data_IF_430453893842
#
_entry.id   IF_430453893842
#
_cell.length_a   1.000
_cell.length_b   1.000
_cell.length_c   1.000
_cell.angle_alpha   90.00
_cell.angle_beta   90.00
_cell.angle_gamma   90.00
#
_symmetry.space_group_name_H-M   'P 1'
#
loop_
_entity.id
_entity.type
_entity.pdbx_description
1 polymer ?
#
# COMPACT_ATOMS: atom_id res chain seq x y z
N UNK A 1 62.04 8.02 27.89
CA UNK A 1 60.52 7.65 27.71
C UNK A 1 59.52 8.78 27.19
N UNK A 2 59.19 9.08 26.55
CA UNK A 2 58.14 10.13 26.44
C UNK A 2 56.70 10.27 25.54
N UNK A 3 56.29 8.84 25.35
CA UNK A 3 55.20 8.53 24.33
C UNK A 3 53.73 8.51 24.92
N UNK A 4 54.10 8.16 25.52
CA UNK A 4 51.87 7.77 26.34
C UNK A 4 51.75 9.20 26.79
N UNK A 5 52.29 10.00 27.30
CA UNK A 5 51.39 11.28 27.53
C UNK A 5 50.42 12.02 26.18
N UNK A 6 51.25 12.25 24.87
CA UNK A 6 51.49 12.16 23.92
C UNK A 6 49.70 11.58 22.94
N UNK A 7 50.30 10.05 22.88
CA UNK A 7 48.46 9.35 22.95
C UNK A 7 47.51 9.42 23.81
N UNK A 8 47.89 9.38 24.86
CA UNK A 8 46.63 10.17 25.68
C UNK A 8 45.93 11.33 25.40
N UNK A 9 46.82 12.38 25.68
CA UNK A 9 46.23 13.95 24.81
C UNK A 9 45.54 13.62 23.40
N UNK A 10 46.46 12.78 22.74
CA UNK A 10 45.45 12.99 20.88
C UNK A 10 44.12 12.31 21.53
N UNK A 11 44.08 11.04 22.33
CA UNK A 11 42.82 9.78 22.25
C UNK A 11 41.51 11.29 23.14
N UNK A 12 42.54 12.24 23.93
CA UNK A 12 41.27 12.85 25.01
C UNK A 12 40.90 13.82 24.39
N UNK A 13 41.50 14.76 23.39
CA UNK A 13 41.20 15.46 22.27
C UNK A 13 39.92 15.04 21.20
N UNK A 14 40.17 13.88 20.86
CA UNK A 14 39.60 12.73 20.04
C UNK A 14 38.07 12.75 20.71
N UNK A 15 37.99 12.43 21.78
CA UNK A 15 36.88 11.93 22.50
C UNK A 15 36.28 13.28 23.03
N UNK A 16 36.89 14.30 23.61
CA UNK A 16 36.31 15.67 23.60
C UNK A 16 35.33 16.23 22.38
N UNK A 17 36.46 16.13 21.31
CA UNK A 17 35.72 16.76 19.74
C UNK A 17 34.72 15.85 19.68
N UNK A 18 34.35 14.56 19.65
CA UNK A 18 33.08 13.48 19.27
C UNK A 18 32.75 14.01 20.26
N UNK A 19 32.44 14.42 21.62
CA UNK A 19 31.10 14.48 22.17
C UNK A 19 30.94 16.48 22.23
N UNK A 20 31.35 16.90 21.78
CA UNK A 20 31.12 17.79 21.57
C UNK A 20 30.25 18.10 20.11
N UNK A 21 30.58 17.84 19.20
CA UNK A 21 30.28 17.41 17.61
C UNK A 21 29.34 16.37 18.33
N UNK A 22 29.19 15.15 18.26
CA UNK A 22 27.75 14.69 18.58
C UNK A 22 26.79 15.69 19.74
N UNK A 23 27.26 15.73 20.95
CA UNK A 23 26.29 16.53 21.73
C UNK A 23 25.75 17.92 20.66
N UNK A 24 26.34 18.84 20.15
CA UNK A 24 25.96 19.77 19.14
C UNK A 24 25.16 19.61 18.59
N UNK A 25 25.43 18.72 17.59
CA UNK A 25 24.51 17.87 16.27
C UNK A 25 23.13 17.50 17.00
N UNK A 26 23.38 16.34 18.34
CA UNK A 26 22.26 15.97 18.65
C UNK A 26 21.44 16.76 18.98
N UNK A 27 21.79 18.26 20.13
CA UNK A 27 21.14 19.03 20.91
C UNK A 27 20.33 19.87 19.15
N UNK A 28 21.16 20.21 18.22
CA UNK A 28 20.42 20.45 17.01
C UNK A 28 19.19 20.11 16.32
N UNK A 29 19.62 18.68 16.52
CA UNK A 29 18.47 17.72 15.61
C UNK A 29 17.43 17.62 16.94
N UNK A 30 17.33 18.31 18.37
CA UNK A 30 16.57 17.84 19.35
C UNK A 30 15.91 19.03 19.65
N UNK A 31 16.67 20.33 19.46
CA UNK A 31 15.68 21.90 19.43
C UNK A 31 15.62 22.15 18.10
N UNK A 32 15.69 21.92 16.87
CA UNK A 32 14.86 21.95 15.70
C UNK A 32 13.52 21.53 15.57
N UNK A 33 12.79 22.01 16.59
CA UNK A 33 11.81 21.49 15.99
C UNK A 33 11.03 21.34 15.03
N UNK A 34 10.23 20.13 15.13
CA UNK A 34 9.18 19.75 14.06
C UNK A 34 8.51 20.98 13.34
N UNK A 35 8.88 22.27 12.64
CA UNK A 35 8.32 22.92 12.07
C UNK A 35 7.97 22.31 10.72
N UNK A 36 7.00 21.75 10.37
CA UNK A 36 6.05 21.96 9.64
C UNK A 36 5.31 20.55 9.23
N UNK A 37 4.40 20.64 10.12
CA UNK A 37 3.12 19.67 10.24
C UNK A 37 2.08 20.54 11.00
N UNK A 38 1.61 22.06 10.90
CA UNK A 38 0.70 22.29 11.77
C UNK A 38 -0.31 21.99 11.05
N UNK A 39 -1.59 21.30 11.26
CA UNK A 39 -2.81 20.88 10.75
C UNK A 39 -3.68 21.53 10.72
N UNK A 40 -3.85 23.22 9.88
CA UNK A 40 -5.08 24.06 9.54
C UNK A 40 -6.07 23.61 9.58
N UNK A 41 -7.09 23.17 10.95
CA UNK A 41 -8.37 22.79 10.93
C UNK A 41 -9.13 23.75 10.72
N UNK A 42 -9.82 24.75 9.84
CA UNK A 42 -10.14 25.62 10.50
C UNK A 42 -11.73 25.49 9.89
N UNK A 43 -12.54 25.65 10.85
CA UNK A 43 -13.84 25.27 10.98
C UNK A 43 -15.07 26.59 10.77
N UNK A 44 -16.15 26.12 10.26
CA UNK A 44 -17.58 27.15 10.27
C UNK A 44 -17.16 27.88 9.41
N UNK A 45 -18.17 28.04 8.37
CA UNK A 45 -19.80 28.53 7.78
C UNK A 45 -20.73 27.40 7.12
N UNK A 46 -22.11 28.03 7.05
CA UNK A 46 -23.09 27.29 6.77
C UNK A 46 -24.20 28.59 7.39
N UNK A 47 -25.00 28.51 6.68
CA UNK A 47 -26.07 27.88 5.26
C UNK A 47 -25.68 29.02 4.66
N UNK A 48 -27.45 29.14 3.46
CA UNK A 48 -28.61 28.79 3.79
C UNK A 48 -29.18 28.37 1.93
N UNK A 49 -30.10 27.81 2.11
CA UNK A 49 -31.51 27.52 1.30
C UNK A 49 -32.26 28.49 1.24
N UNK A 50 -33.01 29.33 0.09
CA UNK A 50 -33.83 27.73 -0.57
C UNK A 50 -33.83 28.18 -2.48
N UNK A 51 -34.24 27.65 -3.58
CA UNK A 51 -36.06 26.87 -3.32
C UNK A 51 -36.11 26.08 -4.29
N UNK A 52 -36.90 24.99 -4.55
CA UNK A 52 -37.74 24.06 -5.36
C UNK A 52 -39.06 25.16 -6.01
N UNK A 53 -39.33 24.69 -7.13
CA UNK A 53 -40.32 24.24 -8.01
C UNK A 53 -40.11 23.05 -8.53
N UNK A 54 -41.84 22.23 -9.18
CA UNK A 54 -41.22 20.79 -9.73
C UNK A 54 -41.30 21.24 -11.02
N UNK A 55 -41.71 19.80 -11.91
CA UNK A 55 -42.22 18.97 -13.12
C UNK A 55 -42.63 17.67 -12.63
N UNK A 56 -44.07 17.28 -12.60
CA UNK A 56 -44.94 15.92 -12.47
C UNK A 56 -45.03 15.48 -14.03
N UNK A 57 -44.77 14.44 -14.20
CA UNK A 57 -45.70 13.39 -15.25
C UNK A 57 -44.77 11.97 -15.64
N UNK A 58 -45.61 11.04 -14.98
CA UNK A 58 -45.72 9.76 -15.92
C UNK A 58 -46.70 9.74 -17.27
N UNK A 59 -46.87 9.07 -18.34
CA UNK A 59 -47.10 7.28 -17.99
C UNK A 59 -46.34 6.47 -18.95
N UNK A 60 -46.63 4.85 -18.14
CA UNK A 60 -46.70 3.71 -18.26
C UNK A 60 -46.73 3.28 -20.47
N UNK A 61 -46.45 2.25 -20.53
CA UNK A 61 -46.57 1.19 -21.40
C UNK A 61 -44.84 0.40 -21.77
N UNK A 62 -44.50 -0.38 -22.29
CA UNK A 62 -45.64 -1.87 -22.37
C UNK A 62 -44.91 -3.18 -21.95
N UNK A 63 -45.38 -4.12 -21.82
CA UNK A 63 -44.92 -5.39 -21.77
C UNK A 63 -44.61 -6.89 -22.61
N UNK A 64 -44.28 -7.21 -22.28
CA UNK A 64 -44.32 -9.05 -23.05
C UNK A 64 -43.72 -9.31 -24.06
N UNK A 65 -43.46 -10.83 -24.55
CA UNK A 65 -42.70 -11.63 -23.91
C UNK A 65 -41.59 -12.61 -24.84
N UNK A 66 -40.62 -13.41 -24.66
CA UNK A 66 -40.70 -14.68 -24.73
C UNK A 66 -39.23 -15.10 -26.23
N UNK A 67 -38.19 -15.84 -25.85
CA UNK A 67 -37.69 -16.77 -26.55
C UNK A 67 -37.27 -16.56 -28.08
N UNK A 68 -36.50 -17.54 -28.97
CA UNK A 68 -35.34 -18.22 -28.93
C UNK A 68 -34.14 -17.93 -29.01
N UNK A 69 -32.74 -18.54 -28.67
CA UNK A 69 -31.68 -18.70 -28.88
C UNK A 69 -31.44 -19.35 -30.67
N UNK A 70 -30.84 -18.43 -31.70
CA UNK A 70 -29.97 -19.72 -32.82
C UNK A 70 -28.37 -19.53 -32.69
N UNK A 71 -27.51 -19.81 -33.79
CA UNK A 71 -27.03 -21.36 -33.00
C UNK A 71 -25.62 -21.54 -33.06
N UNK A 72 -24.95 -22.74 -32.57
CA UNK A 72 -23.28 -22.88 -32.86
C UNK A 72 -23.00 -23.06 -34.15
N UNK A 73 -22.32 -22.67 -35.00
CA UNK A 73 -21.68 -23.26 -36.05
C UNK A 73 -20.51 -22.49 -36.17
N UNK A 74 -19.19 -23.84 -36.13
CA UNK A 74 -17.87 -23.68 -36.72
C UNK A 74 -17.09 -22.69 -36.91
N UNK A 75 -15.74 -22.81 -36.33
CA UNK A 75 -14.26 -21.70 -36.67
C UNK A 75 -14.15 -22.16 -38.37
N UNK A 76 -13.51 -20.91 -38.62
CA UNK A 76 -12.55 -20.83 -39.93
C UNK A 76 -11.11 -21.44 -39.56
N UNK A 77 -10.24 -22.34 -40.06
CA UNK A 77 -8.73 -22.22 -39.65
C UNK A 77 -8.19 -21.88 -40.18
N UNK A 78 -6.84 -21.41 -40.06
CA UNK A 78 -6.47 -20.45 -40.56
C UNK A 78 -4.87 -19.48 -40.17
N UNK A 79 -4.00 -19.71 -40.63
CA UNK A 79 -2.88 -20.84 -40.34
C UNK A 79 -1.62 -20.66 -39.77
N UNK A 80 -0.84 -21.37 -39.41
CA UNK A 80 0.03 -21.67 -38.75
C UNK A 80 1.50 -20.62 -39.48
N UNK A 81 1.59 -20.04 -39.02
CA UNK A 81 2.83 -18.90 -39.05
C UNK A 81 3.64 -18.56 -37.87
N UNK A 82 5.24 -19.42 -38.08
CA UNK A 82 5.84 -19.62 -37.07
C UNK A 82 6.75 -18.27 -37.18
N UNK A 83 7.01 -17.36 -36.59
CA UNK A 83 7.93 -16.40 -36.02
C UNK A 83 8.40 -16.35 -34.70
N UNK A 84 9.85 -17.05 -34.27
CA UNK A 84 10.27 -16.68 -32.87
C UNK A 84 10.61 -15.60 -32.80
N UNK A 85 10.45 -14.77 -31.56
CA UNK A 85 10.88 -14.15 -31.17
C UNK A 85 12.66 -13.91 -31.16
N UNK A 86 13.14 -12.79 -31.70
CA UNK A 86 14.82 -13.17 -31.47
C UNK A 86 14.88 -13.02 -29.61
N UNK A 87 15.84 -14.27 -29.64
CA UNK A 87 16.44 -14.16 -28.54
C UNK A 87 17.18 -12.62 -27.86
N UNK A 88 15.95 -12.15 -27.38
CA UNK A 88 17.30 -10.51 -26.71
C UNK A 88 17.77 -11.61 -25.78
N UNK A 89 18.93 -11.45 -25.66
CA UNK A 89 20.07 -12.39 -24.59
C UNK A 89 20.14 -10.76 -23.75
N UNK A 90 19.65 -10.38 -23.31
CA UNK A 90 19.13 -9.61 -21.54
C UNK A 90 20.18 -10.31 -20.53
N UNK A 91 21.12 -9.72 -21.33
CA UNK A 91 22.35 -10.59 -19.27
C UNK A 91 22.57 -9.20 -19.05
N UNK A 92 20.73 -9.30 -18.11
CA UNK A 92 20.94 -8.11 -17.00
C UNK A 92 21.48 -8.81 -15.79
N UNK A 93 22.29 -8.48 -15.09
CA UNK A 93 22.22 -9.34 -13.91
C UNK A 93 21.09 -9.15 -12.73
N UNK A 94 20.11 -9.42 -12.81
CA UNK A 94 19.01 -9.44 -12.38
C UNK A 94 19.34 -10.07 -11.13
N UNK A 95 19.05 -8.99 -9.97
CA UNK A 95 19.55 -9.50 -8.55
C UNK A 95 18.94 -10.61 -7.76
N UNK A 96 19.38 -11.71 -8.11
CA UNK A 96 18.23 -12.38 -7.79
C UNK A 96 18.15 -12.38 -5.99
N UNK A 97 16.50 -12.38 -5.91
CA UNK A 97 16.30 -12.18 -4.62
C UNK A 97 16.77 -12.83 -3.65
N UNK A 98 17.32 -12.26 -2.51
CA UNK A 98 18.28 -13.18 -2.22
C UNK A 98 17.89 -14.42 -1.24
N UNK A 99 17.81 -15.59 -1.37
CA UNK A 99 17.25 -16.21 -0.72
C UNK A 99 16.92 -16.83 0.66
N UNK A 100 17.26 -15.39 1.71
CA UNK A 100 16.85 -14.56 2.77
C UNK A 100 15.18 -14.27 2.53
N UNK A 101 15.64 -13.35 1.53
CA UNK A 101 13.70 -12.73 1.19
C UNK A 101 12.93 -14.07 1.38
N UNK A 102 12.83 -14.57 0.55
CA UNK A 102 11.92 -15.84 0.04
C UNK A 102 12.22 -16.97 1.03
N UNK A 103 13.27 -17.18 2.17
CA UNK A 103 13.33 -17.70 3.33
C UNK A 103 12.40 -17.10 4.53
N UNK A 104 11.73 -15.43 4.25
CA UNK A 104 11.52 -14.97 5.26
C UNK A 104 9.92 -14.62 5.10
N UNK A 105 9.68 -14.74 3.47
CA UNK A 105 8.14 -14.34 3.15
C UNK A 105 7.67 -16.55 3.68
N UNK A 106 7.96 -17.11 3.74
CA UNK A 106 8.05 -18.30 4.03
C UNK A 106 7.26 -18.67 5.12
N UNK A 107 8.23 -18.01 6.05
CA UNK A 107 8.24 -17.83 7.27
C UNK A 107 7.33 -17.03 8.13
N UNK A 108 7.25 -16.21 7.34
CA UNK A 108 6.06 -14.82 7.65
C UNK A 108 4.54 -15.43 6.87
N UNK A 109 4.37 -16.30 5.98
CA UNK A 109 3.08 -17.18 5.58
C UNK A 109 2.57 -18.57 6.53
N UNK A 110 3.84 -18.72 7.45
CA UNK A 110 3.30 -20.02 8.38
C UNK A 110 2.85 -19.32 9.42
N UNK A 111 3.36 -18.22 9.70
CA UNK A 111 3.17 -17.96 11.12
C UNK A 111 1.88 -16.93 11.06
N UNK A 112 1.12 -16.56 9.83
CA UNK A 112 0.12 -15.74 9.63
C UNK A 112 -0.46 -16.53 8.85
N UNK A 113 -1.45 -17.36 8.38
CA UNK A 113 -2.23 -17.89 6.69
C UNK A 113 -3.07 -17.23 6.68
N UNK A 114 -4.10 -16.68 5.72
CA UNK A 114 -4.50 -16.14 5.35
C UNK A 114 -6.42 -15.93 5.34
N UNK A 115 -6.67 -17.14 6.09
CA UNK A 115 -7.89 -17.36 6.32
C UNK A 115 -8.56 -16.20 7.14
N UNK A 116 -7.45 -15.70 8.57
CA UNK A 116 -8.06 -15.00 9.50
C UNK A 116 -8.32 -13.83 9.02
N UNK A 117 -8.36 -13.07 7.96
CA UNK A 117 -8.88 -11.91 7.27
C UNK A 117 -8.01 -10.45 8.28
N UNK A 118 -7.13 -10.81 9.09
CA UNK A 118 -6.60 -10.12 10.43
C UNK A 118 -4.80 -10.11 9.68
N UNK A 119 -4.66 -10.87 8.44
CA UNK A 119 -3.01 -10.97 8.93
C UNK A 119 -2.41 -10.17 9.14
N UNK A 120 -2.38 -8.60 8.92
CA UNK A 120 -1.50 -7.47 8.93
C UNK A 120 -1.60 -7.64 10.85
N UNK A 121 -2.79 -7.93 11.21
CA UNK A 121 -2.75 -7.16 12.73
C UNK A 121 -1.96 -8.91 13.46
N UNK A 122 -2.33 -9.73 12.74
CA UNK A 122 -1.42 -11.25 13.18
C UNK A 122 0.01 -10.68 13.33
N UNK A 123 0.48 -10.46 12.17
CA UNK A 123 1.87 -10.47 12.04
C UNK A 123 2.23 -9.35 12.73
N UNK A 124 1.41 -8.10 13.08
CA UNK A 124 2.01 -7.23 14.14
C UNK A 124 2.44 -8.09 15.41
N UNK A 125 1.05 -8.98 15.87
CA UNK A 125 1.47 -9.29 17.15
C UNK A 125 2.40 -10.61 17.66
N UNK A 126 2.48 -11.14 16.15
CA UNK A 126 3.42 -12.38 16.27
C UNK A 126 5.09 -12.13 15.77
N UNK A 127 5.37 -10.50 15.21
CA UNK A 127 6.62 -10.34 14.82
C UNK A 127 8.03 -10.90 15.59
N UNK A 128 7.81 -11.00 17.27
CA UNK A 128 8.66 -11.46 18.00
C UNK A 128 8.92 -13.15 17.73
N UNK A 129 7.98 -13.82 17.07
CA UNK A 129 8.00 -15.08 16.85
C UNK A 129 8.46 -15.47 15.47
N UNK A 130 9.09 -14.33 14.64
CA UNK A 130 9.94 -14.21 13.59
C UNK A 130 11.46 -15.14 14.01
N UNK A 131 12.01 -16.01 13.11
CA UNK A 131 13.73 -16.03 12.92
C UNK A 131 14.56 -13.75 13.27
N UNK A 132 15.22 -14.42 13.92
CA UNK A 132 16.52 -12.88 14.43
C UNK A 132 16.65 -11.87 12.70
N UNK A 133 16.87 -12.43 11.59
CA UNK A 133 16.95 -11.75 10.40
C UNK A 133 15.91 -11.47 9.73
N UNK A 134 14.46 -11.99 9.93
CA UNK A 134 13.60 -11.86 9.39
C UNK A 134 12.53 -10.96 9.98
N UNK A 135 12.61 -10.71 11.45
CA UNK A 135 12.14 -9.69 11.98
C UNK A 135 12.36 -7.77 11.48
N UNK A 136 13.58 -7.60 11.24
CA UNK A 136 13.69 -6.37 10.31
C UNK A 136 13.00 -6.08 9.21
N UNK A 137 13.19 -7.08 8.23
CA UNK A 137 12.33 -7.40 7.09
C UNK A 137 10.95 -7.32 7.26
N UNK A 138 10.38 -8.00 8.29
CA UNK A 138 8.66 -8.03 8.39
C UNK A 138 8.60 -6.34 9.13
N UNK A 139 9.03 -6.32 10.06
CA UNK A 139 9.22 -4.55 10.41
C UNK A 139 8.94 -3.41 9.01
N UNK A 140 9.92 -3.78 8.06
CA UNK A 140 10.07 -2.68 7.00
C UNK A 140 8.26 -3.06 5.98
N UNK A 141 8.42 -4.20 5.79
CA UNK A 141 6.83 -4.51 5.25
C UNK A 141 5.76 -4.01 5.36
N UNK A 142 5.81 -4.12 6.87
CA UNK A 142 4.78 -3.92 7.67
C UNK A 142 4.44 -2.59 7.68
N UNK A 143 5.51 -1.66 7.68
CA UNK A 143 5.67 -0.06 7.72
C UNK A 143 5.41 0.29 6.11
N UNK A 144 5.78 -0.20 5.30
CA UNK A 144 5.59 -0.19 3.51
C UNK A 144 4.07 -0.38 3.46
N UNK A 145 3.64 -1.43 3.69
CA UNK A 145 1.99 -1.34 3.51
C UNK A 145 0.92 -0.82 5.04
N UNK A 146 1.44 -0.51 5.79
CA UNK A 146 0.77 0.70 6.36
C UNK A 146 1.00 2.03 5.85
N UNK A 147 2.01 2.92 5.01
CA UNK A 147 1.57 3.76 4.26
C UNK A 147 0.85 3.83 3.55
N UNK A 148 0.93 2.36 2.76
CA UNK A 148 0.40 2.16 0.89
C UNK A 148 -1.44 2.07 1.55
N UNK A 149 -1.82 1.59 2.12
CA UNK A 149 -3.06 1.77 3.23
C UNK A 149 -3.54 2.90 3.63
N UNK A 150 -2.42 3.68 3.84
CA UNK A 150 -3.14 5.30 4.60
C UNK A 150 -3.30 5.82 3.12
N UNK A 151 -2.38 6.08 2.10
CA UNK A 151 -2.37 6.76 0.69
C UNK A 151 -3.78 6.30 0.19
N UNK A 152 -4.14 4.73 0.00
CA UNK A 152 -5.31 4.38 -0.54
C UNK A 152 -6.40 5.07 0.41
N UNK A 153 -6.43 5.27 1.89
CA UNK A 153 -7.61 5.51 2.29
C UNK A 153 -8.15 6.53 2.08
N UNK A 154 -6.94 7.71 1.83
CA UNK A 154 -7.28 9.14 1.76
C UNK A 154 -7.86 9.61 0.17
N UNK A 155 -6.84 8.75 -0.70
CA UNK A 155 -7.93 8.69 -1.74
C UNK A 155 -8.98 8.33 -2.29
N UNK A 156 -8.92 7.23 -1.64
CA UNK A 156 -10.68 6.91 -1.52
C UNK A 156 -11.51 7.20 -0.82
N UNK A 157 -11.22 7.90 0.03
CA UNK A 157 -12.03 9.42 1.09
C UNK A 157 -13.45 9.33 0.81
N UNK A 158 -13.36 9.47 -0.61
CA UNK A 158 -15.11 9.66 -1.12
C UNK A 158 -15.82 8.60 -1.73
N UNK A 159 -15.45 8.11 -2.71
CA UNK A 159 -15.72 6.58 -2.75
C UNK A 159 -15.90 5.49 -1.83
N UNK A 160 -15.06 5.99 -0.39
CA UNK A 160 -15.60 5.11 0.96
C UNK A 160 -16.63 5.48 1.21
N UNK A 161 -17.01 7.04 1.25
CA UNK A 161 -17.94 7.61 2.00
C UNK A 161 -19.54 7.61 0.77
N UNK A 162 -19.42 6.89 -0.45
CA UNK A 162 -20.33 6.96 -1.41
C UNK A 162 -20.61 5.36 -1.60
N UNK A 163 -20.10 4.35 -1.51
CA UNK A 163 -20.25 2.87 -1.65
C UNK A 163 -19.69 1.95 -0.59
N UNK A 164 -19.09 2.59 0.67
CA UNK A 164 -18.73 1.60 1.30
C UNK A 164 -19.09 1.87 2.73
N UNK A 165 -20.02 3.17 3.55
CA UNK A 165 -20.06 3.41 4.30
C UNK A 165 -20.36 2.53 5.76
N UNK A 166 -20.47 1.35 5.27
CA UNK A 166 -21.13 0.26 6.53
C UNK A 166 -20.02 -0.29 6.28
N UNK A 167 -19.26 -0.27 5.77
CA UNK A 167 -17.82 -1.31 6.06
C UNK A 167 -17.23 -0.80 7.30
N UNK A 168 -16.34 -1.99 8.55
CA UNK A 168 -16.25 -1.51 9.78
C UNK A 168 -14.55 -1.51 9.34
N UNK A 169 -14.21 -0.39 10.24
CA UNK A 169 -13.15 0.49 10.27
C UNK A 169 -12.10 -0.77 10.85
N UNK A 170 -11.43 -1.94 10.03
CA UNK A 170 -10.76 -3.37 10.18
C UNK A 170 -10.64 -4.03 9.16
N UNK A 171 -9.39 -5.49 9.35
CA UNK A 171 -9.70 -6.34 8.61
C UNK A 171 -10.14 -6.58 6.72
N UNK A 172 -9.39 -5.70 6.50
CA UNK A 172 -9.42 -5.59 4.67
C UNK A 172 -10.57 -5.04 3.94
N UNK A 173 -11.65 -5.02 4.73
CA UNK A 173 -12.93 -5.36 4.32
C UNK A 173 -12.91 -3.84 3.17
N UNK A 174 -12.78 -2.84 3.84
CA UNK A 174 -12.41 -1.55 2.86
C UNK A 174 -12.40 -1.89 1.37
N UNK A 175 -11.02 -2.70 1.37
CA UNK A 175 -9.97 -2.67 -0.09
C UNK A 175 -10.95 -3.38 -0.47
N UNK A 176 -12.01 -5.21 -0.76
CA UNK A 176 -12.66 -5.28 -1.10
C UNK A 176 -14.23 -4.69 -1.37
N UNK A 177 -14.56 -4.00 -0.42
CA UNK A 177 -15.67 -3.28 -0.81
C UNK A 177 -15.34 -1.70 -2.12
N UNK A 178 -14.24 -1.64 -1.99
CA UNK A 178 -13.34 -0.31 -3.22
C UNK A 178 -13.23 -1.49 -4.30
N UNK A 179 -13.04 -2.57 -4.29
CA UNK A 179 -12.89 -3.51 -5.02
C UNK A 179 -14.06 -3.80 -6.08
N UNK A 180 -15.04 -4.40 -5.32
CA UNK A 180 -16.04 -4.13 -5.95
C UNK A 180 -17.14 -3.26 -6.76
N UNK A 181 -16.29 -2.12 -6.61
CA UNK A 181 -17.09 -0.85 -6.73
C UNK A 181 -16.16 0.01 -8.26
N UNK A 182 -14.74 -1.38 -8.44
CA UNK A 182 -13.95 -0.46 -8.62
C UNK A 182 -14.42 0.14 -10.34
N UNK A 183 -15.44 -0.12 -10.64
CA UNK A 183 -15.40 0.27 -11.89
C UNK A 183 -16.69 2.13 -12.16
N UNK A 184 -16.84 1.96 -10.75
CA UNK A 184 -17.50 3.36 -10.32
C UNK A 184 -16.81 4.23 -9.27
N UNK A 185 -15.48 4.04 -8.58
CA UNK A 185 -14.76 4.75 -7.43
C UNK A 185 -14.19 5.42 -8.90
N UNK A 186 -13.45 6.37 -8.39
CA UNK A 186 -12.90 7.75 -8.74
C UNK A 186 -11.81 7.17 -9.19
N UNK A 187 -10.59 7.53 -10.44
CA UNK A 187 -9.87 7.52 -11.12
C UNK A 187 -8.20 7.48 -10.24
N UNK A 188 -8.81 8.41 -9.15
CA UNK A 188 -7.59 8.25 -8.48
C UNK A 188 -7.33 6.81 -6.95
N UNK A 189 -8.75 6.70 -6.86
CA UNK A 189 -8.89 5.32 -6.10
C UNK A 189 -8.41 4.24 -6.79
N UNK A 190 -9.49 4.23 -8.11
CA UNK A 190 -8.83 2.90 -8.84
C UNK A 190 -7.53 2.88 -9.21
N UNK A 191 -6.80 3.59 -9.28
CA UNK A 191 -5.20 3.41 -9.50
C UNK A 191 -4.31 3.14 -8.21
N UNK A 192 -4.72 3.05 -6.61
CA UNK A 192 -4.14 2.70 -5.62
C UNK A 192 -4.69 1.01 -5.30
N UNK A 193 -6.10 0.93 -5.61
CA UNK A 193 -6.33 -0.70 -5.47
C UNK A 193 -5.56 -1.72 -5.69
N UNK A 194 -5.51 -2.78 -4.84
CA UNK A 194 -4.54 -3.97 -4.89
C UNK A 194 -5.25 -4.84 -6.39
N UNK A 195 -4.51 -4.42 -7.18
CA UNK A 195 -4.84 -5.52 -8.41
C UNK A 195 -4.64 -6.60 -7.76
N UNK A 196 -5.10 -7.53 -7.66
CA UNK A 196 -5.02 -9.56 -6.72
C UNK A 196 -4.75 -10.32 -7.75
N UNK A 197 -4.23 -9.56 -9.42
CA UNK A 197 -3.69 -10.57 -10.60
C UNK A 197 -2.70 -9.87 -10.86
N UNK A 198 -1.85 -8.86 -10.29
CA UNK A 198 -0.52 -9.06 -10.86
C UNK A 198 1.07 -9.50 -10.29
N UNK A 199 0.32 -10.47 -9.72
CA UNK A 199 1.38 -11.61 -9.12
C UNK A 199 1.43 -13.00 -9.55
N UNK A 200 0.91 -12.75 -10.93
CA UNK A 200 1.43 -14.10 -11.93
C UNK A 200 1.89 -13.73 -13.33
N UNK A 201 3.06 -12.93 -13.16
CA UNK A 201 4.28 -13.18 -14.34
C UNK A 201 5.39 -12.34 -13.70
#
# INVERSE_FOLDING_TARGET
MAGSSRIGAVILVTLLSCLVLGGVWGLVILLLPQSEVVPESQPISSPPKPVLPPSTALPSGEAVPGDPPPPVVAQPEVPLAAQAPPRSSATEPAGLPSGKEVKCDLEIAALCPEEEGERHACLQRKAAHLSMPCRPMLREKLARMKESMQQLRTACEADRRQFCREVAPGGGGLVQCLESHAQSVSDQCFQLLPKRGRLLN
#
